data_IF_482512078660
#
_entry.id   IF_482512078660
#
_cell.length_a   1.000
_cell.length_b   1.000
_cell.length_c   1.000
_cell.angle_alpha   90.00
_cell.angle_beta   90.00
_cell.angle_gamma   90.00
#
_symmetry.space_group_name_H-M   'P 1'
#
loop_
_entity.id
_entity.type
_entity.pdbx_description
1 polymer ?
#
# COMPACT_ATOMS: atom_id res chain seq x y z
N UNK A 1 34.13 -18.81 -28.55
CA UNK A 1 33.57 -17.85 -27.64
C UNK A 1 32.48 -16.97 -27.94
N UNK A 2 32.61 -16.15 -29.02
CA UNK A 2 31.63 -15.16 -29.39
C UNK A 2 30.80 -16.16 -30.20
N UNK A 3 31.09 -17.05 -31.22
CA UNK A 3 29.98 -17.87 -32.15
C UNK A 3 29.45 -18.66 -31.33
N UNK A 4 29.52 -18.69 -29.89
CA UNK A 4 29.21 -20.08 -29.31
C UNK A 4 28.41 -19.30 -28.53
N UNK A 5 27.98 -18.23 -28.08
CA UNK A 5 27.73 -17.14 -27.39
C UNK A 5 26.13 -16.49 -28.94
N UNK A 6 26.19 -16.34 -29.76
CA UNK A 6 25.81 -16.34 -30.99
C UNK A 6 24.68 -17.17 -31.42
N UNK A 7 24.75 -18.29 -31.41
CA UNK A 7 24.51 -19.65 -31.87
C UNK A 7 23.90 -20.19 -30.43
N UNK A 8 24.10 -19.87 -28.71
CA UNK A 8 23.23 -20.07 -28.03
C UNK A 8 22.12 -18.77 -28.16
N UNK A 9 22.68 -17.57 -28.29
CA UNK A 9 21.27 -16.49 -28.61
C UNK A 9 20.50 -16.74 -29.52
N UNK A 10 20.55 -17.45 -31.13
CA UNK A 10 20.09 -18.06 -32.06
C UNK A 10 18.91 -18.96 -31.70
N UNK A 11 19.72 -20.01 -30.64
CA UNK A 11 18.72 -21.14 -30.37
C UNK A 11 18.46 -20.78 -29.42
N UNK A 12 18.27 -19.69 -28.79
CA UNK A 12 17.12 -19.51 -27.99
C UNK A 12 15.74 -18.18 -28.28
N UNK A 13 16.15 -17.63 -29.42
CA UNK A 13 15.60 -16.96 -30.61
C UNK A 13 14.37 -18.08 -31.33
N UNK A 14 15.07 -19.12 -31.89
CA UNK A 14 14.71 -20.01 -32.65
C UNK A 14 13.54 -20.74 -31.52
N UNK A 15 13.91 -21.16 -30.56
CA UNK A 15 13.21 -21.59 -29.88
C UNK A 15 11.94 -21.12 -29.12
N UNK A 16 11.92 -19.44 -28.73
CA UNK A 16 10.63 -18.67 -28.95
C UNK A 16 10.07 -18.20 -29.78
N UNK A 17 10.40 -18.71 -31.20
CA UNK A 17 9.61 -18.39 -32.44
C UNK A 17 9.04 -19.77 -32.63
N UNK A 18 9.44 -20.74 -32.24
CA UNK A 18 9.01 -21.99 -32.48
C UNK A 18 7.22 -22.55 -31.38
N UNK A 19 7.60 -22.08 -30.02
CA UNK A 19 6.83 -22.07 -29.30
C UNK A 19 5.25 -21.72 -30.19
N UNK A 20 4.18 -22.82 -30.15
CA UNK A 20 3.07 -22.79 -30.75
C UNK A 20 2.33 -21.27 -30.03
N UNK A 21 2.41 -20.56 -30.32
CA UNK A 21 1.75 -19.50 -30.27
C UNK A 21 0.01 -19.85 -30.37
N UNK A 22 -0.16 -21.08 -30.73
CA UNK A 22 -1.50 -21.21 -31.28
C UNK A 22 -2.11 -22.63 -30.94
N UNK A 23 -1.43 -23.09 -29.83
CA UNK A 23 -1.87 -24.77 -29.45
C UNK A 23 -3.27 -24.64 -28.88
N UNK A 24 -3.62 -23.39 -27.94
CA UNK A 24 -4.91 -23.29 -27.37
C UNK A 24 -5.74 -21.87 -27.19
N UNK A 25 -5.10 -20.96 -28.16
CA UNK A 25 -6.06 -19.68 -27.49
C UNK A 25 -5.56 -19.05 -26.69
N UNK A 26 -6.59 -17.94 -26.34
CA UNK A 26 -6.65 -16.56 -25.74
C UNK A 26 -5.69 -17.47 -23.75
N UNK A 27 -6.40 -18.13 -23.49
CA UNK A 27 -6.27 -19.53 -21.94
C UNK A 27 -5.08 -19.98 -21.83
N UNK A 28 -4.19 -20.48 -23.27
CA UNK A 28 -3.02 -20.25 -22.75
C UNK A 28 -2.28 -19.91 -22.75
N UNK A 29 -2.21 -18.29 -23.22
CA UNK A 29 -1.25 -17.11 -23.60
C UNK A 29 -1.36 -16.53 -22.02
N UNK A 30 -2.92 -16.23 -21.72
CA UNK A 30 -3.19 -16.28 -20.29
C UNK A 30 -2.23 -16.89 -19.16
N UNK A 31 -1.82 -18.24 -19.37
CA UNK A 31 -1.75 -19.15 -18.25
C UNK A 31 -0.22 -18.90 -18.35
N UNK A 32 0.53 -18.65 -19.57
CA UNK A 32 1.80 -18.65 -19.87
C UNK A 32 2.11 -17.36 -19.51
N UNK A 33 1.37 -16.70 -19.36
CA UNK A 33 1.59 -14.74 -18.94
C UNK A 33 1.43 -14.69 -17.16
N UNK A 34 0.49 -15.71 -16.73
CA UNK A 34 0.88 -15.29 -15.48
C UNK A 34 1.82 -16.16 -15.04
N UNK A 35 2.03 -17.56 -15.25
CA UNK A 35 3.21 -18.48 -14.91
C UNK A 35 4.55 -17.41 -15.05
N UNK A 36 5.02 -16.57 -16.51
CA UNK A 36 5.95 -16.39 -16.11
C UNK A 36 5.84 -15.10 -15.03
N UNK A 37 4.94 -14.17 -15.03
CA UNK A 37 4.61 -13.29 -13.93
C UNK A 37 4.94 -13.89 -12.97
N UNK A 38 4.33 -14.88 -11.82
CA UNK A 38 4.79 -15.53 -10.95
C UNK A 38 5.99 -16.06 -10.56
N UNK A 39 7.01 -16.50 -11.65
CA UNK A 39 8.11 -16.63 -12.27
C UNK A 39 9.25 -15.41 -11.64
N UNK A 40 9.06 -14.18 -12.37
CA UNK A 40 9.62 -13.47 -12.54
C UNK A 40 9.25 -12.47 -11.27
N UNK A 41 8.48 -12.29 -10.75
CA UNK A 41 7.90 -12.17 -9.32
C UNK A 41 7.98 -13.19 -8.14
N UNK A 42 8.63 -14.00 -8.44
CA UNK A 42 9.33 -15.05 -7.37
C UNK A 42 10.74 -14.57 -7.39
N UNK A 43 11.88 -14.50 -8.32
CA UNK A 43 12.51 -13.85 -8.77
C UNK A 43 13.13 -12.69 -8.04
N UNK A 44 12.13 -11.90 -8.38
CA UNK A 44 12.23 -10.03 -7.85
C UNK A 44 11.73 -9.75 -6.56
N UNK A 45 11.10 -11.26 -5.63
CA UNK A 45 10.35 -10.47 -4.39
C UNK A 45 11.60 -10.52 -3.33
N UNK A 46 12.66 -11.58 -3.39
CA UNK A 46 13.37 -11.55 -2.29
C UNK A 46 14.49 -9.99 -2.43
N UNK A 47 14.54 -9.31 -3.65
CA UNK A 47 15.48 -8.32 -3.83
C UNK A 47 14.63 -7.00 -3.42
N UNK A 48 12.99 -7.16 -4.08
CA UNK A 48 12.18 -6.00 -3.51
C UNK A 48 11.53 -5.74 -2.01
N UNK A 49 11.55 -7.10 -1.47
CA UNK A 49 10.82 -7.51 -0.55
C UNK A 49 12.39 -8.12 1.13
N UNK A 50 13.34 -7.62 0.98
CA UNK A 50 14.57 -8.33 1.79
C UNK A 50 14.13 -8.38 3.32
N UNK A 51 13.14 -8.28 3.43
CA UNK A 51 13.15 -8.74 5.11
C UNK A 51 11.07 -8.73 5.27
N UNK A 52 11.25 -9.86 6.03
CA UNK A 52 10.09 -10.49 6.58
C UNK A 52 9.17 -9.71 6.66
N UNK A 53 8.10 -9.11 6.84
CA UNK A 53 7.50 -8.50 7.41
C UNK A 53 6.78 -9.56 8.65
N UNK A 54 7.19 -10.04 9.60
CA UNK A 54 6.40 -11.11 10.73
C UNK A 54 5.78 -9.80 11.33
N UNK A 55 4.42 -10.48 11.33
CA UNK A 55 3.13 -9.35 12.24
C UNK A 55 3.43 -10.16 13.52
N UNK A 56 3.49 -9.28 14.59
CA UNK A 56 3.53 -9.59 15.69
C UNK A 56 2.18 -9.94 16.31
N UNK A 57 2.16 -11.65 16.42
CA UNK A 57 1.11 -11.85 17.46
C UNK A 57 0.35 -10.94 18.55
N UNK A 58 -0.16 -10.17 18.60
CA UNK A 58 -0.26 -9.90 19.78
C UNK A 58 -1.43 -10.88 20.27
N UNK A 59 -0.74 -10.99 21.45
CA UNK A 59 -1.73 -12.13 22.20
C UNK A 59 -2.50 -11.14 23.24
N UNK A 60 -3.71 -10.67 23.03
CA UNK A 60 -4.85 -10.08 24.05
C UNK A 60 -4.78 -11.30 25.14
N UNK A 61 -4.22 -10.70 26.31
CA UNK A 61 -4.88 -11.30 27.70
C UNK A 61 -6.11 -11.13 28.11
N UNK A 62 -7.41 -10.78 27.42
CA UNK A 62 -8.48 -10.38 27.81
C UNK A 62 -9.34 -11.42 27.98
N UNK A 63 -9.50 -11.97 29.03
CA UNK A 63 -10.46 -13.18 29.27
C UNK A 63 -11.81 -12.72 29.89
N UNK A 64 -12.58 -13.09 28.81
CA UNK A 64 -13.87 -13.00 28.66
C UNK A 64 -14.71 -12.98 29.93
N UNK A 65 -15.51 -12.44 30.77
CA UNK A 65 -16.37 -13.04 31.70
C UNK A 65 -17.37 -13.86 31.19
N UNK A 66 -17.43 -15.05 31.78
CA UNK A 66 -18.66 -15.79 31.35
C UNK A 66 -19.88 -15.43 31.20
N UNK A 67 -20.74 -15.49 30.19
CA UNK A 67 -22.11 -14.52 30.61
C UNK A 67 -23.11 -15.48 30.90
N UNK A 68 -23.35 -15.05 32.12
CA UNK A 68 -24.67 -15.60 32.34
C UNK A 68 -26.50 -15.10 32.04
N UNK A 69 -27.04 -15.86 31.41
CA UNK A 69 -27.99 -16.04 30.48
C UNK A 69 -29.03 -15.70 31.70
N UNK A 70 -29.54 -14.87 32.19
CA UNK A 70 -30.87 -14.66 32.52
C UNK A 70 -32.39 -15.69 32.20
N UNK A 71 -32.49 -15.89 33.18
CA UNK A 71 -33.79 -16.97 33.17
C UNK A 71 -34.83 -15.93 32.42
N UNK A 72 -35.77 -16.81 31.49
CA UNK A 72 -37.01 -16.55 30.63
C UNK A 72 -37.77 -15.91 31.47
N UNK A 73 -37.71 -14.30 31.11
CA UNK A 73 -39.04 -13.77 31.42
C UNK A 73 -40.24 -13.91 31.42
N UNK A 74 -41.32 -14.18 31.89
CA UNK A 74 -42.84 -14.52 32.05
C UNK A 74 -43.14 -13.13 31.24
N UNK A 75 -43.96 -13.17 29.99
CA UNK A 75 -44.20 -11.89 29.38
C UNK A 75 -45.29 -11.22 30.50
N UNK A 76 -44.68 -10.12 30.36
CA UNK A 76 -46.24 -9.19 30.94
C UNK A 76 -46.75 -8.11 30.11
N UNK A 77 -47.88 -7.98 30.06
CA UNK A 77 -48.58 -7.37 28.87
C UNK A 77 -47.77 -5.79 28.37
N UNK A 78 -48.03 -5.46 27.10
CA UNK A 78 -46.78 -4.65 26.78
C UNK A 78 -47.32 -3.27 27.44
N UNK A 79 -46.53 -2.75 28.06
CA UNK A 79 -46.17 -0.84 28.41
C UNK A 79 -46.02 -0.28 27.09
N UNK A 80 -46.80 1.17 26.75
CA UNK A 80 -46.25 1.56 25.58
C UNK A 80 -45.57 2.63 25.81
N UNK A 81 -44.51 2.65 24.94
CA UNK A 81 -43.17 2.56 25.04
C UNK A 81 -42.98 4.41 24.36
N UNK A 82 -42.74 5.21 25.15
CA UNK A 82 -42.51 6.98 24.96
C UNK A 82 -41.03 6.43 23.91
N UNK A 83 -41.51 7.26 22.22
CA UNK A 83 -39.83 7.02 21.60
C UNK A 83 -38.99 7.67 22.43
N UNK A 84 -37.56 7.06 22.01
CA UNK A 84 -36.25 7.66 22.77
C UNK A 84 -36.46 8.80 21.89
N UNK A 85 -35.83 9.67 22.96
CA UNK A 85 -35.55 11.24 21.94
C UNK A 85 -33.74 11.37 22.22
N UNK A 86 -33.54 11.14 20.63
CA UNK A 86 -32.18 10.74 19.99
C UNK A 86 -31.66 12.61 20.73
N UNK A 87 -30.61 12.81 21.99
CA UNK A 87 -30.18 13.54 21.53
C UNK A 87 -28.73 13.62 20.83
N UNK A 88 -28.83 14.63 20.26
CA UNK A 88 -28.13 14.79 19.06
C UNK A 88 -26.57 15.55 19.45
N UNK A 89 -25.58 14.33 19.37
CA UNK A 89 -24.61 13.98 19.89
C UNK A 89 -23.69 14.96 19.17
N UNK A 90 -23.12 16.12 19.55
CA UNK A 90 -22.46 17.16 19.32
C UNK A 90 -20.92 16.57 19.23
N UNK A 91 -20.63 16.53 17.57
CA UNK A 91 -19.26 15.83 16.98
C UNK A 91 -17.97 16.82 17.93
N UNK A 92 -17.64 16.01 18.76
CA UNK A 92 -16.05 15.92 19.30
C UNK A 92 -15.31 17.60 18.02
N UNK A 93 -14.46 18.48 18.68
CA UNK A 93 -13.79 19.52 17.75
C UNK A 93 -12.79 18.69 17.13
N UNK A 94 -13.00 18.85 15.80
CA UNK A 94 -11.79 18.24 14.86
C UNK A 94 -10.61 18.83 15.56
N UNK A 95 -9.60 17.99 15.81
CA UNK A 95 -8.23 17.74 16.03
C UNK A 95 -7.67 18.72 14.96
N UNK A 96 -6.93 19.51 15.77
CA UNK A 96 -6.27 21.20 14.88
C UNK A 96 -4.64 20.02 14.33
N UNK A 97 -4.88 20.15 13.04
CA UNK A 97 -4.55 19.18 12.11
C UNK A 97 -2.90 20.05 11.46
N UNK A 98 -1.63 19.88 12.07
CA UNK A 98 -1.01 20.71 12.14
C UNK A 98 -0.50 20.87 10.23
N UNK A 99 -0.80 21.48 9.49
CA UNK A 99 -0.58 21.41 8.32
C UNK A 99 0.98 21.46 7.54
N UNK A 100 1.37 22.59 8.15
CA UNK A 100 2.99 23.00 7.38
C UNK A 100 3.83 22.76 8.86
N UNK A 101 4.92 22.66 8.64
CA UNK A 101 6.11 22.63 9.42
C UNK A 101 7.39 23.13 9.16
N UNK A 102 7.82 24.61 9.61
CA UNK A 102 8.47 25.46 8.82
C UNK A 102 9.47 24.73 9.45
N UNK A 103 10.80 25.07 8.51
CA UNK A 103 12.26 24.83 8.66
C UNK A 103 13.16 26.07 7.76
N UNK A 104 14.41 26.37 8.78
CA UNK A 104 14.92 27.44 7.59
C UNK A 104 15.75 27.05 6.40
N UNK A 105 15.34 25.68 5.86
CA UNK A 105 15.74 25.39 4.48
C UNK A 105 14.78 25.09 3.60
N UNK A 106 13.14 25.00 3.88
CA UNK A 106 12.32 24.99 3.18
C UNK A 106 11.32 24.50 4.72
N UNK A 107 9.86 23.78 3.99
CA UNK A 107 8.74 23.43 4.74
C UNK A 107 7.87 22.47 4.84
N UNK A 108 8.02 21.69 5.18
CA UNK A 108 6.74 20.53 5.13
C UNK A 108 5.45 21.03 4.82
N UNK A 109 4.85 20.58 3.74
CA UNK A 109 3.43 20.67 3.80
C UNK A 109 2.43 19.08 3.72
N UNK A 110 1.61 19.22 4.57
CA UNK A 110 0.46 18.37 4.41
C UNK A 110 0.02 18.59 3.61
N UNK A 111 -0.25 17.98 2.40
CA UNK A 111 -1.67 17.65 1.52
C UNK A 111 -2.72 16.21 1.50
N UNK A 112 -3.64 16.76 1.32
CA UNK A 112 -4.82 15.23 1.38
C UNK A 112 -5.52 15.59 2.47
N UNK A 113 -6.76 15.12 2.40
CA UNK A 113 -7.90 15.40 3.34
C UNK A 113 -7.84 14.34 3.65
N UNK A 114 -7.72 12.90 3.87
CA UNK A 114 -7.56 11.72 4.42
C UNK A 114 -8.47 11.01 3.76
N UNK A 115 -9.69 11.28 3.14
CA UNK A 115 -10.68 10.82 2.99
C UNK A 115 -10.83 10.63 1.21
N UNK A 116 -10.42 11.96 0.47
CA UNK A 116 -10.82 11.16 -1.02
C UNK A 116 -8.93 10.89 -1.31
N UNK A 117 -8.04 11.92 -0.43
CA UNK A 117 -6.96 11.62 -1.12
C UNK A 117 -6.03 11.44 0.57
N UNK A 118 -5.04 10.42 0.25
CA UNK A 118 -4.24 10.37 1.66
C UNK A 118 -3.03 11.30 1.53
N UNK A 119 -3.59 11.46 3.49
CA UNK A 119 -2.34 12.63 3.91
C UNK A 119 -0.82 12.25 3.43
N UNK A 120 -0.09 13.22 2.71
CA UNK A 120 1.19 12.48 2.25
C UNK A 120 1.91 13.98 2.73
N UNK A 121 3.40 13.80 2.81
CA UNK A 121 3.97 15.09 4.00
C UNK A 121 4.69 15.59 2.31
N UNK A 122 4.82 16.94 2.03
CA UNK A 122 5.47 17.69 0.56
C UNK A 122 7.01 18.07 1.11
N UNK A 123 7.88 18.14 1.01
CA UNK A 123 8.70 18.90 1.33
C UNK A 123 9.23 19.96 0.15
N UNK A 124 8.86 21.54 0.40
CA UNK A 124 8.71 22.82 -0.57
C UNK A 124 10.37 23.26 0.00
N UNK A 125 11.32 23.09 -0.89
CA UNK A 125 12.53 24.51 -0.78
C UNK A 125 12.68 25.50 -0.43
N UNK A 126 13.06 26.40 0.03
CA UNK A 126 12.85 28.29 -0.12
C UNK A 126 13.65 27.96 -1.27
N UNK A 127 13.28 29.37 -1.89
CA UNK A 127 14.03 29.62 -3.22
C UNK A 127 15.61 29.63 -3.26
N UNK A 128 16.31 30.24 -1.96
CA UNK A 128 17.70 29.98 -1.33
C UNK A 128 18.06 28.66 -1.29
N UNK A 129 17.44 27.52 -1.44
CA UNK A 129 17.95 26.43 -1.05
C UNK A 129 18.06 25.66 -3.02
N UNK A 130 17.27 26.54 -3.94
CA UNK A 130 17.35 26.25 -5.37
C UNK A 130 18.71 26.94 -6.07
N UNK A 131 19.28 28.12 -5.16
CA UNK A 131 20.40 28.31 -5.33
C UNK A 131 21.69 27.43 -5.38
N UNK A 132 21.43 26.55 -4.03
CA UNK A 132 22.73 26.25 -4.33
C UNK A 132 22.49 24.62 -4.48
N UNK A 133 21.43 24.53 -5.11
CA UNK A 133 21.33 23.09 -6.25
C UNK A 133 22.26 23.32 -6.98
N UNK A 134 22.01 24.46 -8.04
CA UNK A 134 22.03 25.07 -9.52
C UNK A 134 24.30 25.46 -9.05
N UNK A 135 24.35 25.82 -7.94
CA UNK A 135 25.59 26.16 -8.21
C UNK A 135 26.85 24.87 -7.05
N UNK A 136 27.49 24.50 -7.91
CA UNK A 136 28.95 23.89 -7.86
C UNK A 136 29.01 22.36 -8.42
N UNK A 137 30.22 21.98 -8.95
CA UNK A 137 31.00 22.72 -9.39
C UNK A 137 32.11 22.87 -10.82
N UNK A 138 32.44 23.45 -11.71
CA UNK A 138 32.97 23.01 -12.93
C UNK A 138 33.06 24.53 -13.71
N UNK A 139 34.45 25.23 -13.87
CA UNK A 139 34.96 25.93 -14.47
C UNK A 139 36.45 26.77 -13.85
N UNK A 140 37.06 25.48 -13.59
CA UNK A 140 38.57 25.89 -14.12
C UNK A 140 39.07 25.34 -15.34
N UNK A 141 39.04 26.36 -16.36
CA UNK A 141 40.09 26.38 -17.58
C UNK A 141 40.20 27.72 -17.53
#
# INVERSE_FOLDING_TARGET
MRRLVALALIAVVLVGLATPAQACGSACGVAIGLASFFFLSALVAPFAYPYPYTYPAYAYPYAYPPYAYPAPAVYQSPVTYQAPVYQQQVAAPAPMVVRVVQYPHGRYELRGDGVTTPYEWVWVVTASGLASVTAAPGSTQ
#
